data_IF_190060416848
#
_entry.id   IF_190060416848
#
_cell.length_a   1.000
_cell.length_b   1.000
_cell.length_c   1.000
_cell.angle_alpha   90.00
_cell.angle_beta   90.00
_cell.angle_gamma   90.00
#
_symmetry.space_group_name_H-M   'P 1'
#
loop_
_entity.id
_entity.type
_entity.pdbx_description
1 polymer ?
#
# COMPACT_ATOMS: atom_id res chain seq x y z
N UNK A 1 -26.51 21.67 -5.04
CA UNK A 1 -25.53 21.25 -6.38
C UNK A 1 -24.22 21.53 -5.54
N UNK A 2 -23.47 21.19 -4.78
CA UNK A 2 -22.25 21.99 -4.53
C UNK A 2 -21.32 21.53 -5.32
N UNK A 3 -20.61 22.05 -6.42
CA UNK A 3 -19.77 22.35 -7.31
C UNK A 3 -18.86 20.93 -6.32
N UNK A 4 -17.98 20.38 -6.67
CA UNK A 4 -16.93 19.32 -6.48
C UNK A 4 -15.98 19.72 -7.11
N UNK A 5 -15.28 20.81 -6.65
CA UNK A 5 -13.74 21.67 -7.26
C UNK A 5 -13.01 20.64 -7.75
N UNK A 6 -13.17 19.45 -9.11
CA UNK A 6 -12.37 18.72 -9.70
C UNK A 6 -10.73 19.71 -9.46
N UNK A 7 -10.08 19.19 -8.78
CA UNK A 7 -8.66 19.56 -8.55
C UNK A 7 -8.01 18.45 -9.36
N UNK A 8 -7.36 19.18 -10.38
CA UNK A 8 -5.74 18.49 -11.53
C UNK A 8 -4.97 18.48 -11.39
N UNK A 9 -4.44 17.34 -11.45
CA UNK A 9 -2.71 17.06 -11.14
C UNK A 9 -2.29 16.62 -11.99
N UNK A 10 -0.94 16.95 -12.52
CA UNK A 10 -0.21 16.84 -13.49
C UNK A 10 1.21 15.85 -13.66
N UNK A 11 1.22 15.61 -11.44
CA UNK A 11 2.06 14.48 -10.99
C UNK A 11 1.18 13.49 -10.95
N UNK A 12 1.46 11.64 -10.34
CA UNK A 12 1.39 11.36 -9.80
C UNK A 12 2.33 10.27 -8.88
N UNK A 13 2.47 9.67 -8.15
CA UNK A 13 3.60 8.94 -7.26
C UNK A 13 2.93 7.59 -7.07
N UNK A 14 3.60 6.97 -7.78
CA UNK A 14 3.24 5.09 -7.25
C UNK A 14 4.57 5.06 -6.54
N UNK A 15 4.29 3.40 -5.75
CA UNK A 15 5.33 3.20 -4.78
C UNK A 15 7.27 3.83 -5.07
N UNK A 16 7.22 3.49 -6.85
CA UNK A 16 8.85 3.66 -6.90
C UNK A 16 9.05 4.65 -8.18
N UNK A 17 8.30 5.17 -8.43
CA UNK A 17 7.71 6.03 -9.32
C UNK A 17 7.33 7.54 -9.48
N UNK A 18 7.75 8.95 -9.90
CA UNK A 18 7.36 9.65 -10.55
C UNK A 18 6.53 9.45 -11.66
N UNK A 19 5.08 9.81 -11.40
CA UNK A 19 4.65 10.09 -13.27
C UNK A 19 4.37 12.02 -13.15
N UNK A 20 4.68 12.57 -14.82
CA UNK A 20 4.33 13.83 -14.78
C UNK A 20 3.90 13.95 -15.81
N UNK A 21 2.88 14.46 -16.47
CA UNK A 21 2.17 14.53 -17.23
C UNK A 21 3.02 16.29 -18.02
N UNK A 22 3.65 16.30 -18.68
CA UNK A 22 4.02 17.35 -19.53
C UNK A 22 3.77 17.54 -20.47
N UNK A 23 2.77 18.52 -21.00
CA UNK A 23 2.17 19.22 -22.61
C UNK A 23 1.24 17.29 -22.55
N UNK A 24 1.73 16.78 -23.82
CA UNK A 24 0.99 15.79 -24.43
C UNK A 24 1.95 14.33 -24.31
N UNK A 25 3.09 14.40 -23.37
CA UNK A 25 3.94 13.53 -22.80
C UNK A 25 3.58 12.93 -21.38
N UNK A 26 3.64 11.90 -21.31
CA UNK A 26 4.09 11.55 -19.55
C UNK A 26 5.71 11.06 -19.68
N UNK A 27 5.70 11.56 -18.91
CA UNK A 27 7.80 11.28 -18.20
C UNK A 27 6.93 10.46 -17.15
N UNK A 28 7.95 9.37 -16.67
CA UNK A 28 8.06 8.50 -15.85
C UNK A 28 9.53 8.42 -15.25
N UNK A 29 9.60 8.61 -14.39
CA UNK A 29 10.74 8.92 -13.28
C UNK A 29 11.05 8.05 -12.31
N UNK A 30 12.14 7.35 -12.15
CA UNK A 30 12.23 6.38 -11.26
C UNK A 30 12.87 6.65 -9.79
N UNK A 31 12.16 6.68 -9.03
CA UNK A 31 12.77 7.02 -7.24
C UNK A 31 14.11 6.65 -6.83
N UNK A 32 15.10 6.95 -6.12
CA UNK A 32 16.58 6.73 -6.19
C UNK A 32 16.28 5.45 -5.42
N UNK A 33 15.56 4.71 -4.60
CA UNK A 33 15.66 3.88 -3.79
C UNK A 33 16.01 2.21 -4.49
N UNK A 34 15.59 2.40 -5.43
CA UNK A 34 15.10 0.98 -6.51
C UNK A 34 16.47 0.58 -7.21
N UNK A 35 16.62 -0.85 -7.42
CA UNK A 35 16.52 -1.20 -9.15
C UNK A 35 16.44 -0.70 -10.02
N UNK A 36 17.17 -0.09 -11.11
CA UNK A 36 16.22 0.27 -12.08
C UNK A 36 16.11 -0.26 -13.12
N UNK A 37 14.73 -0.59 -13.65
CA UNK A 37 14.37 -1.14 -14.58
C UNK A 37 14.72 -0.36 -16.02
N UNK A 38 15.27 -1.68 -16.35
CA UNK A 38 15.63 -1.14 -18.22
C UNK A 38 14.68 -0.75 -19.07
N UNK A 39 14.08 -1.52 -18.74
CA UNK A 39 12.47 -1.12 -19.77
C UNK A 39 11.10 -1.22 -19.38
N UNK A 40 10.09 -0.82 -19.80
CA UNK A 40 8.81 -0.96 -18.67
C UNK A 40 8.25 -0.99 -20.02
N UNK A 41 6.93 -1.56 -19.67
CA UNK A 41 5.55 -1.18 -20.57
C UNK A 41 4.65 -0.49 -20.04
N UNK A 42 3.92 0.53 -20.94
CA UNK A 42 2.93 1.11 -20.67
C UNK A 42 1.80 1.11 -21.59
N UNK A 43 0.71 1.29 -20.89
CA UNK A 43 -0.62 1.55 -21.84
C UNK A 43 -1.77 2.10 -21.02
N UNK A 44 -2.52 2.89 -22.44
CA UNK A 44 -3.90 3.24 -21.71
C UNK A 44 -4.70 2.69 -22.41
N UNK A 45 -5.94 2.43 -21.25
CA UNK A 45 -6.87 1.54 -21.87
C UNK A 45 -8.25 2.13 -21.46
N UNK A 46 -9.48 2.50 -22.05
CA UNK A 46 -10.86 2.54 -21.26
C UNK A 46 -11.55 2.03 -20.59
N UNK A 47 -12.79 2.72 -20.49
CA UNK A 47 -13.59 1.90 -19.09
C UNK A 47 -14.07 0.66 -19.01
N UNK A 48 -13.98 0.58 -20.79
CA UNK A 48 -14.58 -0.74 -21.24
C UNK A 48 -13.35 -1.80 -21.60
N UNK A 49 -12.23 -1.60 -20.86
CA UNK A 49 -11.09 -2.60 -21.13
C UNK A 49 -10.20 -2.47 -22.68
N UNK A 50 -10.41 -1.35 -23.85
CA UNK A 50 -9.81 -1.43 -24.42
C UNK A 50 -8.95 -0.34 -24.79
N UNK A 51 -7.62 -1.00 -25.08
CA UNK A 51 -6.34 -0.37 -25.08
C UNK A 51 -6.27 0.81 -26.37
N UNK A 52 -5.58 1.59 -25.59
CA UNK A 52 -5.61 2.90 -26.98
C UNK A 52 -4.45 2.72 -27.61
N UNK A 53 -3.47 2.72 -26.70
CA UNK A 53 -2.15 2.64 -27.03
C UNK A 53 -1.63 2.11 -25.89
N UNK A 54 -0.09 1.07 -26.79
CA UNK A 54 0.61 0.28 -25.88
C UNK A 54 2.38 0.81 -26.32
N UNK A 55 3.33 0.85 -25.51
CA UNK A 55 4.66 0.63 -25.66
C UNK A 55 5.64 0.47 -25.28
N UNK A 56 6.35 0.21 -25.52
CA UNK A 56 7.87 0.26 -24.53
C UNK A 56 8.62 0.57 -24.36
N UNK A 57 9.21 1.13 -23.24
CA UNK A 57 9.80 2.45 -23.16
C UNK A 57 11.33 2.17 -22.59
N UNK A 58 12.18 2.18 -23.25
CA UNK A 58 13.55 2.60 -22.69
C UNK A 58 14.02 3.46 -21.25
N UNK A 59 14.93 3.04 -20.49
CA UNK A 59 15.82 4.27 -19.32
C UNK A 59 16.63 4.85 -20.33
N UNK A 60 16.89 6.20 -19.77
CA UNK A 60 17.76 7.20 -20.46
C UNK A 60 17.88 7.82 -19.19
N UNK A 61 19.02 7.73 -18.19
CA UNK A 61 19.27 7.96 -16.74
C UNK A 61 18.49 7.89 -16.14
N UNK A 62 18.13 8.69 -15.41
CA UNK A 62 16.93 8.61 -14.30
C UNK A 62 15.43 8.22 -14.71
N UNK A 63 15.60 8.79 -15.53
CA UNK A 63 13.90 8.52 -16.44
C UNK A 63 13.69 7.98 -17.72
N UNK A 64 12.71 7.27 -18.22
CA UNK A 64 11.99 6.55 -19.01
C UNK A 64 12.03 7.65 -20.25
N UNK A 65 12.21 7.08 -21.72
CA UNK A 65 11.48 7.95 -22.78
C UNK A 65 10.49 8.10 -22.74
N UNK A 66 10.03 9.34 -22.94
CA UNK A 66 8.86 9.64 -22.39
C UNK A 66 7.71 9.28 -23.63
N UNK A 67 6.11 9.05 -23.03
CA UNK A 67 5.91 8.37 -23.24
C UNK A 67 4.50 9.06 -24.35
N UNK A 68 3.87 9.29 -25.34
CA UNK A 68 3.48 10.03 -26.01
C UNK A 68 2.04 9.85 -25.81
N UNK A 69 1.19 10.67 -24.83
CA UNK A 69 -0.21 10.50 -24.66
C UNK A 69 -1.56 9.99 -26.15
N UNK A 70 -2.14 9.54 -26.04
CA UNK A 70 -2.98 9.64 -27.45
C UNK A 70 -3.74 10.29 -27.27
N UNK A 71 -3.94 10.89 -28.77
CA UNK A 71 -5.35 11.22 -28.95
C UNK A 71 -6.60 10.77 -28.84
N UNK A 72 -7.54 11.05 -28.02
CA UNK A 72 -9.20 10.30 -27.87
C UNK A 72 -10.07 10.90 -27.38
N UNK A 73 -11.00 11.05 -27.52
CA UNK A 73 -12.04 11.70 -26.31
C UNK A 73 -11.97 12.09 -25.18
N UNK A 74 -12.66 13.35 -24.93
CA UNK A 74 -12.62 13.46 -23.48
C UNK A 74 -13.44 12.31 -22.71
N UNK A 75 -12.82 11.87 -21.15
CA UNK A 75 -13.17 11.09 -20.57
C UNK A 75 -12.37 10.72 -19.60
N UNK A 76 -12.65 9.60 -18.95
CA UNK A 76 -11.74 8.55 -17.89
C UNK A 76 -10.77 7.57 -18.96
N UNK A 77 -9.71 7.24 -18.92
CA UNK A 77 -8.80 6.64 -19.15
C UNK A 77 -8.06 5.66 -17.81
N UNK A 78 -7.30 5.02 -17.78
CA UNK A 78 -6.72 3.94 -16.94
C UNK A 78 -4.93 3.65 -17.74
N UNK A 79 -4.32 4.28 -16.87
CA UNK A 79 -2.79 4.06 -16.95
C UNK A 79 -2.07 2.85 -16.30
N UNK A 80 -1.74 1.84 -16.99
CA UNK A 80 -1.29 0.61 -16.43
C UNK A 80 0.02 0.27 -16.86
N UNK A 81 1.01 -0.12 -16.38
CA UNK A 81 2.51 0.00 -16.14
C UNK A 81 3.26 -0.94 -15.56
N UNK A 82 3.87 -2.08 -16.87
CA UNK A 82 4.61 -3.30 -16.02
C UNK A 82 5.82 -3.35 -15.96
N UNK A 83 6.63 -3.77 -15.20
CA UNK A 83 8.65 -3.83 -15.44
C UNK A 83 8.74 -5.37 -16.43
N UNK A 84 9.63 -5.58 -17.24
CA UNK A 84 10.45 -6.21 -17.37
C UNK A 84 11.09 -7.06 -16.29
N UNK A 85 10.53 -8.62 -16.15
CA UNK A 85 11.23 -9.37 -14.56
C UNK A 85 12.70 -9.65 -14.55
N UNK A 86 13.35 -9.46 -15.86
CA UNK A 86 14.73 -10.05 -16.31
C UNK A 86 14.99 -10.07 -17.23
N UNK A 87 16.33 -10.36 -18.26
CA UNK A 87 15.84 -10.37 -19.40
C UNK A 87 16.18 -11.12 -20.42
N UNK A 88 16.18 -12.23 -19.45
CA UNK A 88 16.00 -13.78 -19.74
C UNK A 88 14.37 -14.17 -20.10
N UNK A 89 13.19 -13.35 -19.11
CA UNK A 89 12.53 -13.51 -19.20
C UNK A 89 11.27 -12.19 -19.88
N UNK A 90 11.18 -12.69 -21.27
CA UNK A 90 9.89 -11.78 -22.24
C UNK A 90 8.77 -11.34 -21.14
N UNK A 91 8.24 -11.86 -20.23
CA UNK A 91 7.29 -11.60 -18.72
C UNK A 91 7.44 -9.94 -18.57
N UNK A 92 6.36 -9.41 -18.09
CA UNK A 92 6.48 -7.91 -17.68
C UNK A 92 5.38 -8.32 -16.89
N UNK A 93 5.51 -7.62 -15.24
CA UNK A 93 5.01 -7.88 -14.32
C UNK A 93 4.43 -6.30 -13.78
N UNK A 94 3.27 -5.90 -13.15
CA UNK A 94 3.06 -4.82 -12.77
C UNK A 94 3.85 -4.55 -11.65
N UNK A 95 4.35 -3.76 -11.38
CA UNK A 95 4.81 -2.75 -10.19
C UNK A 95 4.59 -2.13 -9.69
N UNK A 96 3.22 -1.41 -10.52
CA UNK A 96 2.07 -0.80 -9.57
C UNK A 96 0.72 -1.60 -8.82
N UNK A 97 0.40 -1.06 -8.10
CA UNK A 97 -0.42 -1.93 -7.26
C UNK A 97 -1.24 -2.42 -8.48
N UNK A 98 -2.33 -3.36 -8.28
CA UNK A 98 -3.18 -3.80 -8.55
C UNK A 98 -4.39 -2.95 -9.31
N UNK A 99 -4.14 -1.68 -9.21
CA UNK A 99 -4.91 -0.81 -9.77
C UNK A 99 -4.31 0.26 -10.37
N UNK A 100 -5.19 0.40 -12.00
CA UNK A 100 -4.89 0.76 -12.67
C UNK A 100 -4.81 2.41 -12.41
N UNK A 101 -3.87 3.22 -12.32
CA UNK A 101 -3.84 4.84 -12.53
C UNK A 101 -4.93 5.53 -13.32
N UNK A 102 -5.81 5.90 -12.47
CA UNK A 102 -6.55 6.94 -13.14
C UNK A 102 -6.34 7.91 -14.00
N UNK A 103 -6.77 8.49 -15.71
CA UNK A 103 -6.13 9.71 -16.08
C UNK A 103 -7.56 10.23 -16.40
N UNK A 104 -7.79 11.58 -15.96
CA UNK A 104 -8.68 12.61 -16.95
C UNK A 104 -8.41 12.98 -18.13
N UNK A 105 -9.23 13.12 -19.13
CA UNK A 105 -8.80 13.87 -20.08
C UNK A 105 -10.32 15.03 -20.00
N UNK A 106 -10.12 16.39 -20.21
CA UNK A 106 -11.11 17.49 -20.68
C UNK A 106 -10.03 18.14 -21.42
N UNK A 107 -10.93 18.91 -21.90
CA UNK A 107 -10.59 19.61 -23.13
C UNK A 107 -9.33 19.61 -24.21
N UNK A 108 -9.19 18.05 -24.36
CA UNK A 108 -7.82 17.40 -24.89
C UNK A 108 -6.42 17.47 -24.10
N UNK A 109 -6.52 17.65 -22.55
CA UNK A 109 -5.52 17.46 -22.06
C UNK A 109 -6.07 16.56 -21.03
N UNK A 110 -4.77 15.78 -20.71
CA UNK A 110 -5.14 14.66 -19.56
C UNK A 110 -4.63 15.40 -18.06
N UNK A 111 -4.92 14.90 -16.99
CA UNK A 111 -4.66 14.99 -15.44
C UNK A 111 -5.20 13.60 -15.40
N UNK A 112 -4.22 13.55 -13.84
CA UNK A 112 -4.16 12.72 -12.91
C UNK A 112 -5.86 13.45 -11.90
N UNK A 113 -6.75 12.45 -11.66
CA UNK A 113 -7.95 13.10 -10.94
C UNK A 113 -6.92 13.15 -9.37
N UNK A 114 -7.24 14.28 -9.09
CA UNK A 114 -6.65 14.85 -7.40
C UNK A 114 -7.73 14.44 -6.27
N UNK A 115 -7.80 13.81 -5.32
CA UNK A 115 -8.35 13.34 -4.30
C UNK A 115 -8.57 14.62 -2.84
N UNK A 116 -9.58 14.85 -2.49
CA UNK A 116 -8.76 15.33 -0.95
C UNK A 116 -8.65 14.64 0.46
N UNK A 117 -8.23 13.20 -0.14
CA UNK A 117 -7.68 12.31 0.74
C UNK A 117 -6.27 12.34 0.86
N UNK A 118 -5.40 13.10 0.64
CA UNK A 118 -3.90 13.07 0.10
C UNK A 118 -3.95 14.44 1.64
N UNK A 119 -4.48 15.43 1.84
CA UNK A 119 -4.55 16.47 2.41
C UNK A 119 -5.20 16.09 3.68
N UNK A 120 -6.42 15.41 3.65
CA UNK A 120 -6.19 14.83 4.99
C UNK A 120 -5.72 14.15 5.96
N UNK A 121 -5.23 12.72 4.98
CA UNK A 121 -4.09 11.90 5.28
C UNK A 121 -3.04 12.84 5.76
N UNK A 122 -2.44 13.84 5.25
CA UNK A 122 -1.50 14.87 5.68
C UNK A 122 -1.69 15.26 6.89
N UNK A 123 -3.03 15.91 6.95
CA UNK A 123 -3.54 16.13 8.68
C UNK A 123 -3.75 15.42 9.45
N UNK A 124 -3.55 14.11 9.06
CA UNK A 124 -3.95 13.49 10.09
C UNK A 124 -2.40 12.95 10.83
N UNK A 125 -1.79 12.38 9.71
CA UNK A 125 0.00 12.00 10.29
C UNK A 125 0.51 13.27 10.87
N UNK A 126 0.50 14.32 10.56
CA UNK A 126 0.98 15.49 11.49
C UNK A 126 0.06 15.58 13.02
N UNK A 127 -1.10 15.35 13.21
CA UNK A 127 -2.06 15.38 14.03
C UNK A 127 -1.24 14.52 15.09
N UNK A 128 -0.76 13.35 14.58
CA UNK A 128 0.31 12.26 15.36
C UNK A 128 1.09 12.72 15.86
N UNK A 129 1.18 13.27 17.15
CA UNK A 129 2.50 13.30 18.44
C UNK A 129 3.26 12.45 18.75
N UNK A 130 4.62 13.00 18.28
CA UNK A 130 6.05 12.14 18.37
C UNK A 130 7.09 12.20 19.36
N UNK A 131 6.29 13.42 20.26
CA UNK A 131 7.54 13.82 21.22
C UNK A 131 7.78 12.25 22.32
N UNK A 132 8.66 12.69 23.26
CA UNK A 132 9.59 11.46 23.44
C UNK A 132 8.10 10.61 24.60
N UNK A 133 7.42 11.06 25.21
CA UNK A 133 6.21 10.73 26.10
C UNK A 133 5.24 9.54 24.90
N UNK A 134 4.80 10.17 23.70
CA UNK A 134 4.03 9.69 23.16
C UNK A 134 5.05 8.51 22.35
N UNK A 135 5.77 8.25 21.96
CA UNK A 135 6.88 8.02 21.51
C UNK A 135 7.23 6.32 22.42
N UNK A 136 7.09 7.18 24.04
CA UNK A 136 6.88 5.25 24.78
C UNK A 136 5.62 5.39 24.74
N UNK A 137 4.87 5.42 24.49
CA UNK A 137 3.71 4.90 24.78
C UNK A 137 3.58 4.01 23.63
N UNK A 138 3.77 4.52 22.22
CA UNK A 138 3.70 3.47 21.28
C UNK A 138 4.81 2.46 21.18
N UNK A 139 5.83 1.74 22.29
CA UNK A 139 6.14 0.74 22.39
C UNK A 139 5.48 0.25 23.58
N UNK A 140 4.44 0.87 24.37
CA UNK A 140 3.89 -0.36 25.46
C UNK A 140 2.82 -1.00 24.49
N UNK A 141 2.70 -2.53 25.65
CA UNK A 141 2.00 -3.31 25.09
C UNK A 141 0.22 -2.56 25.25
N UNK A 142 -0.75 -3.52 24.99
CA UNK A 142 -2.00 -3.42 24.80
C UNK A 142 -3.04 -4.23 24.72
N UNK A 143 -4.38 -4.45 25.24
CA UNK A 143 -5.09 -5.73 25.42
C UNK A 143 -4.97 -6.63 24.04
N UNK A 144 -4.88 -5.50 23.00
CA UNK A 144 -5.02 -6.58 21.55
C UNK A 144 -3.16 -6.62 21.15
N UNK A 145 -2.64 -5.99 21.39
CA UNK A 145 -0.77 -5.83 21.31
C UNK A 145 -0.22 -6.28 22.13
N UNK A 146 0.44 -7.56 22.20
CA UNK A 146 0.55 -8.32 23.54
C UNK A 146 2.35 -8.33 23.54
N UNK A 147 3.00 -7.28 23.29
CA UNK A 147 4.52 -6.98 22.89
C UNK A 147 5.57 -7.73 23.91
N UNK A 148 4.63 -8.25 25.28
CA UNK A 148 5.57 -8.69 26.33
C UNK A 148 5.51 -10.58 25.73
N UNK A 149 4.55 -10.73 25.24
CA UNK A 149 4.22 -12.11 25.20
C UNK A 149 5.95 -12.77 24.71
N UNK A 150 6.17 -14.44 25.08
CA UNK A 150 7.79 -14.98 25.25
C UNK A 150 7.36 -15.03 23.21
N UNK A 151 6.14 -15.69 23.02
CA UNK A 151 6.53 -16.20 21.52
C UNK A 151 6.54 -15.45 20.24
N UNK A 152 5.58 -14.01 20.72
CA UNK A 152 5.79 -13.12 20.06
C UNK A 152 7.53 -12.06 19.77
N UNK A 153 8.02 -12.17 21.20
CA UNK A 153 9.30 -11.52 21.25
C UNK A 153 10.20 -12.43 20.66
N UNK A 154 10.00 -14.08 21.00
CA UNK A 154 11.19 -14.78 20.91
C UNK A 154 11.03 -14.56 18.93
N UNK A 155 9.80 -14.80 18.50
CA UNK A 155 9.97 -14.24 16.70
C UNK A 155 10.05 -13.43 16.09
N UNK A 156 10.02 -12.53 16.71
CA UNK A 156 10.72 -11.14 16.35
C UNK A 156 12.24 -11.07 16.47
N UNK A 157 12.67 -11.28 17.71
CA UNK A 157 13.93 -11.11 17.77
C UNK A 157 14.82 -12.30 16.55
N UNK A 158 13.96 -13.42 15.96
CA UNK A 158 14.50 -14.54 15.46
C UNK A 158 14.61 -13.63 13.78
N UNK A 159 13.47 -13.17 13.90
CA UNK A 159 13.26 -12.80 12.25
C UNK A 159 14.04 -11.75 11.89
N UNK A 160 14.60 -10.29 13.25
CA UNK A 160 15.42 -9.36 13.41
C UNK A 160 16.78 -9.45 13.43
N UNK A 161 17.59 -10.41 13.65
CA UNK A 161 18.70 -10.84 14.42
C UNK A 161 19.81 -10.28 13.55
N UNK A 162 19.25 -10.28 12.04
CA UNK A 162 20.37 -10.17 11.69
C UNK A 162 20.42 -9.31 10.57
N UNK A 163 19.01 -7.94 10.98
CA UNK A 163 19.32 -6.56 10.75
C UNK A 163 20.07 -5.48 11.03
N UNK A 164 20.52 -4.83 10.06
CA UNK A 164 21.54 -4.06 10.45
C UNK A 164 21.35 -2.47 11.41
N UNK A 165 19.80 -2.00 11.35
CA UNK A 165 19.41 -1.37 11.67
C UNK A 165 18.02 -1.25 12.17
N UNK A 166 16.96 -0.17 12.81
CA UNK A 166 15.23 -0.46 12.67
C UNK A 166 14.91 -0.48 11.42
N UNK A 167 15.29 0.05 11.03
CA UNK A 167 14.31 0.48 9.50
C UNK A 167 14.39 -1.00 9.09
N UNK A 168 15.24 -1.59 8.58
CA UNK A 168 15.65 -3.28 8.40
C UNK A 168 14.60 -4.37 9.30
N UNK A 169 14.66 -3.98 10.43
CA UNK A 169 14.08 -4.85 11.31
C UNK A 169 12.24 -4.32 11.05
N UNK A 170 11.68 -3.51 10.94
CA UNK A 170 10.11 -3.27 10.17
C UNK A 170 10.18 -3.62 9.11
N UNK A 171 11.29 -3.99 7.90
CA UNK A 171 11.04 -4.44 6.49
C UNK A 171 11.15 -5.96 6.79
N UNK A 172 12.41 -6.83 7.72
CA UNK A 172 12.25 -7.87 7.83
C UNK A 172 10.64 -8.88 9.04
N UNK A 173 10.08 -7.85 9.56
CA UNK A 173 8.70 -8.12 10.32
C UNK A 173 7.32 -8.29 9.36
N UNK A 174 7.57 -7.34 8.79
CA UNK A 174 6.75 -6.78 7.69
C UNK A 174 7.03 -7.95 6.52
N UNK A 175 8.01 -8.39 5.99
CA UNK A 175 8.40 -9.42 5.19
C UNK A 175 7.73 -10.65 5.43
N UNK A 176 8.06 -10.74 6.62
CA UNK A 176 7.83 -12.64 7.62
C UNK A 176 6.18 -11.95 7.59
N UNK A 177 5.65 -11.20 7.94
CA UNK A 177 4.15 -11.52 8.08
C UNK A 177 3.23 -11.47 7.23
N UNK A 178 3.30 -11.08 6.07
CA UNK A 178 3.52 -10.92 4.60
C UNK A 178 3.15 -12.10 3.62
N UNK A 179 4.45 -13.05 4.23
CA UNK A 179 4.77 -14.21 4.04
C UNK A 179 3.94 -15.51 4.85
N UNK A 180 4.20 -15.31 6.12
CA UNK A 180 3.65 -16.41 7.05
C UNK A 180 2.07 -16.39 7.17
N UNK A 181 1.53 -15.46 7.37
CA UNK A 181 0.07 -15.54 7.52
C UNK A 181 -0.69 -15.01 6.40
N UNK A 182 -2.01 -16.23 6.55
CA UNK A 182 -3.31 -16.54 5.81
C UNK A 182 -4.44 -15.47 6.00
N UNK A 183 -5.02 -14.69 4.88
CA UNK A 183 -5.72 -14.23 5.20
C UNK A 183 -7.36 -14.83 5.31
N UNK A 184 -7.56 -14.56 6.26
CA UNK A 184 -8.69 -15.21 6.54
C UNK A 184 -10.58 -15.10 5.89
N UNK A 185 -10.51 -15.60 4.91
CA UNK A 185 -11.90 -15.31 4.08
C UNK A 185 -13.37 -16.20 4.32
N UNK A 186 -12.32 -17.20 4.88
CA UNK A 186 -13.85 -17.79 5.51
C UNK A 186 -14.67 -17.00 6.73
N UNK A 187 -13.82 -16.27 7.59
CA UNK A 187 -14.33 -15.28 9.00
C UNK A 187 -14.96 -13.86 8.22
N UNK A 188 -14.47 -13.59 7.37
CA UNK A 188 -14.67 -11.94 6.25
C UNK A 188 -15.96 -12.81 5.93
N UNK A 189 -16.29 -13.21 5.34
CA UNK A 189 -18.00 -14.07 4.28
C UNK A 189 -18.81 -13.98 5.25
N UNK A 190 -18.58 -14.69 6.47
CA UNK A 190 -19.22 -15.01 7.34
C UNK A 190 -19.58 -14.07 8.41
N UNK A 191 -18.84 -13.10 8.51
CA UNK A 191 -18.77 -11.53 9.29
C UNK A 191 -18.63 -12.41 10.90
N UNK A 192 -17.86 -13.64 10.67
CA UNK A 192 -17.34 -14.11 12.10
C UNK A 192 -16.79 -13.08 12.47
N UNK A 193 -16.10 -12.65 11.86
CA UNK A 193 -14.09 -12.00 12.92
C UNK A 193 -15.03 -11.21 13.63
N UNK A 194 -16.33 -10.49 13.74
CA UNK A 194 -16.75 -9.73 14.72
C UNK A 194 -16.73 -10.26 16.25
N UNK A 195 -17.28 -11.39 15.92
CA UNK A 195 -17.19 -12.24 17.73
C UNK A 195 -15.84 -12.63 17.91
N UNK A 196 -15.05 -12.27 17.00
CA UNK A 196 -13.64 -13.35 17.45
C UNK A 196 -12.83 -11.94 18.52
N UNK A 197 -12.23 -12.90 19.39
CA UNK A 197 -11.16 -12.18 20.06
C UNK A 197 -9.87 -12.16 18.94
N UNK A 198 -9.72 -11.12 17.97
CA UNK A 198 -8.57 -11.14 17.35
C UNK A 198 -7.32 -10.23 18.65
N UNK A 199 -6.17 -11.06 18.32
CA UNK A 199 -5.19 -10.22 18.85
C UNK A 199 -3.57 -11.30 18.24
N UNK A 200 -2.94 -10.15 18.77
CA UNK A 200 -1.65 -10.48 18.14
C UNK A 200 -0.86 -11.95 18.45
N UNK A 201 -1.29 -12.19 20.09
CA UNK A 201 -1.15 -14.14 19.84
C UNK A 201 -2.13 -14.99 19.20
N UNK A 202 -3.20 -14.47 19.33
CA UNK A 202 -4.17 -15.32 18.75
C UNK A 202 -3.95 -15.46 17.06
N UNK A 203 -3.54 -14.65 16.59
CA UNK A 203 -2.91 -14.25 15.11
C UNK A 203 -1.52 -15.31 15.07
N UNK A 204 -0.69 -14.77 15.90
CA UNK A 204 0.80 -15.58 15.86
C UNK A 204 0.20 -17.13 16.05
N UNK A 205 -0.38 -17.36 16.51
CA UNK A 205 -0.53 -18.97 16.82
C UNK A 205 -1.74 -19.98 16.16
N UNK A 206 -2.67 -19.15 15.25
CA UNK A 206 -3.78 -19.40 14.51
C UNK A 206 -3.22 -19.53 12.81
N UNK A 207 -1.50 -18.25 12.37
CA UNK A 207 -0.95 -18.54 11.55
C UNK A 207 -2.40 -17.82 10.37
N UNK A 208 -2.87 -17.23 10.68
CA UNK A 208 -4.40 -16.48 10.20
C UNK A 208 -5.13 -15.26 10.44
N UNK A 209 -5.43 -14.19 10.02
CA UNK A 209 -7.03 -13.41 10.36
C UNK A 209 -7.15 -12.60 9.72
N UNK A 210 -7.75 -11.41 9.65
CA UNK A 210 -8.07 -10.33 9.27
C UNK A 210 -7.20 -9.32 9.37
N UNK A 211 -7.50 -8.03 8.50
CA UNK A 211 -6.38 -7.16 8.62
C UNK A 211 -5.81 -6.28 9.83
N UNK A 212 -6.65 -6.85 10.96
CA UNK A 212 -6.50 -6.37 12.40
C UNK A 212 -5.70 -7.39 12.98
N UNK A 213 -5.67 -8.45 12.63
CA UNK A 213 -4.47 -9.43 13.38
C UNK A 213 -3.36 -9.16 12.95
N UNK A 214 -3.17 -8.90 11.14
CA UNK A 214 -2.16 -8.75 10.90
C UNK A 214 -1.50 -7.00 11.20
N UNK A 215 -2.13 -6.57 11.58
CA UNK A 215 -1.81 -5.48 12.45
C UNK A 215 -1.72 -5.39 13.38
N UNK A 216 -2.35 -6.40 14.34
CA UNK A 216 -2.08 -6.28 15.97
C UNK A 216 -0.50 -6.97 15.94
N UNK A 217 -0.20 -8.14 15.07
CA UNK A 217 0.57 -8.51 15.35
C UNK A 217 1.83 -8.21 14.89
N UNK A 218 2.29 -7.38 13.37
CA UNK A 218 2.92 -6.48 13.34
C UNK A 218 3.16 -5.19 14.19
N UNK A 219 2.19 -4.97 15.05
CA UNK A 219 2.55 -3.73 15.92
C UNK A 219 3.43 -4.57 17.17
N UNK A 220 2.91 -5.44 17.55
CA UNK A 220 3.05 -6.33 19.14
C UNK A 220 4.77 -6.42 18.57
N UNK A 221 4.62 -7.13 17.52
CA UNK A 221 6.23 -7.57 17.12
C UNK A 221 7.50 -6.33 17.16
N UNK A 222 7.34 -5.29 16.31
CA UNK A 222 7.52 -3.90 16.52
C UNK A 222 7.99 -3.40 17.99
N UNK A 223 7.15 -3.24 18.52
CA UNK A 223 6.85 -2.53 20.14
C UNK A 223 7.93 -3.70 20.72
N UNK A 224 7.80 -5.34 20.28
CA UNK A 224 9.09 -5.85 21.22
C UNK A 224 10.02 -5.60 20.89
N UNK A 225 10.59 -4.91 20.02
CA UNK A 225 12.04 -4.89 19.54
C UNK A 225 12.44 -3.66 19.61
N UNK A 226 11.43 -2.58 20.38
CA UNK A 226 11.75 -1.56 21.45
C UNK A 226 11.63 -0.11 19.91
N UNK A 227 10.96 -0.88 18.97
CA UNK A 227 10.07 0.16 17.53
C UNK A 227 8.75 1.06 18.11
N UNK A 228 8.80 2.38 18.06
CA UNK A 228 7.38 2.33 18.33
C UNK A 228 6.50 2.52 17.00
N UNK A 229 5.77 1.93 17.28
CA UNK A 229 4.72 1.30 16.30
C UNK A 229 3.00 1.66 16.71
N UNK A 230 2.14 2.13 15.79
CA UNK A 230 0.52 2.15 15.53
C UNK A 230 -0.03 1.63 14.94
N UNK A 231 -0.93 1.20 14.76
CA UNK A 231 -2.38 0.97 14.08
C UNK A 231 -2.78 2.12 13.52
N UNK A 232 -3.56 2.26 12.65
CA UNK A 232 -4.13 2.99 11.84
C UNK A 232 -5.56 2.69 10.97
N UNK A 233 -6.67 2.85 11.66
CA UNK A 233 -8.08 2.38 10.90
C UNK A 233 -8.11 3.59 10.12
N UNK A 234 -8.44 3.35 8.97
CA UNK A 234 -8.89 3.71 7.77
C UNK A 234 -10.54 2.84 6.90
N UNK A 235 -10.43 4.09 5.74
CA UNK A 235 -11.12 3.64 4.91
C UNK A 235 -10.46 2.90 3.86
N UNK A 236 -10.53 1.79 3.33
CA UNK A 236 -9.83 1.28 1.76
C UNK A 236 -10.63 1.16 0.49
N UNK A 237 -10.20 1.41 -0.49
CA UNK A 237 -11.14 1.07 -1.98
C UNK A 237 -10.38 0.21 -1.96
N UNK A 238 -11.14 -0.73 -2.47
CA UNK A 238 -10.87 -2.24 -3.35
C UNK A 238 -9.76 -1.64 -4.63
N UNK A 239 -8.64 -2.52 -4.99
CA UNK A 239 -8.32 -2.19 -6.17
C UNK A 239 -8.88 -2.56 -7.47
N UNK A 240 -10.33 -3.35 -7.69
CA UNK A 240 -11.51 -3.23 -8.10
C UNK A 240 -12.39 -1.36 -8.36
N UNK A 241 -11.98 -0.77 -7.85
CA UNK A 241 -12.84 0.00 -7.63
C UNK A 241 -12.43 1.15 -8.76
N UNK A 242 -12.98 0.78 -9.87
CA UNK A 242 -12.14 1.91 -11.19
C UNK A 242 -12.89 3.39 -10.78
N UNK A 243 -13.44 3.58 -10.08
CA UNK A 243 -13.84 4.95 -10.03
C UNK A 243 -13.36 5.72 -8.55
N UNK A 244 -12.48 4.95 -8.34
CA UNK A 244 -11.31 5.86 -7.37
C UNK A 244 -12.20 6.68 -5.58
N UNK A 245 -11.58 7.54 -5.44
CA UNK A 245 -12.63 8.31 -4.54
C UNK A 245 -13.94 9.09 -4.90
N UNK A 246 -14.09 8.63 -6.16
CA UNK A 246 -15.54 9.46 -7.01
C UNK A 246 -16.75 9.98 -5.85
N UNK A 247 -16.97 8.58 -5.71
CA UNK A 247 -18.39 8.12 -4.61
C UNK A 247 -18.01 9.28 -3.16
N UNK A 248 -19.12 9.89 -2.48
CA UNK A 248 -19.13 10.54 -1.63
C UNK A 248 -19.24 9.45 0.01
N UNK A 249 -17.85 9.33 0.30
CA UNK A 249 -17.38 8.64 1.02
C UNK A 249 -18.25 9.05 2.15
N UNK A 250 -18.86 8.16 3.42
CA UNK A 250 -18.93 8.41 4.48
C UNK A 250 -17.96 8.87 5.23
N UNK A 251 -17.43 10.22 5.60
CA UNK A 251 -16.55 10.15 6.70
C UNK A 251 -16.11 9.16 8.14
N UNK A 252 -17.21 9.11 8.48
CA UNK A 252 -17.31 8.21 10.09
C UNK A 252 -16.57 6.37 8.87
N UNK A 253 -17.02 6.20 7.89
CA UNK A 253 -16.86 4.46 7.45
C UNK A 253 -15.22 4.06 7.37
N UNK A 254 -15.24 3.22 7.77
CA UNK A 254 -13.64 2.46 8.27
C UNK A 254 -14.04 0.43 7.58
N UNK A 255 -13.08 0.16 6.92
CA UNK A 255 -13.19 -1.29 6.37
C UNK A 255 -11.89 -2.22 6.79
N UNK A 256 -10.93 -0.80 7.13
CA UNK A 256 -9.59 -1.55 6.54
C UNK A 256 -8.63 -0.97 7.65
N UNK A 257 -7.35 -1.74 8.39
CA UNK A 257 -6.50 -1.37 9.28
C UNK A 257 -5.24 -1.25 8.75
N UNK A 258 -4.38 -0.98 9.03
CA UNK A 258 -2.53 -1.07 8.47
C UNK A 258 -1.75 -0.50 10.21
N UNK A 259 -0.44 -0.53 9.61
CA UNK A 259 0.80 -0.77 10.67
C UNK A 259 1.40 0.74 10.14
N UNK A 260 1.95 1.66 11.18
CA UNK A 260 2.81 2.47 11.05
C UNK A 260 4.52 2.68 12.07
N UNK A 261 5.45 2.60 11.37
CA UNK A 261 6.18 2.54 12.51
C UNK A 261 7.42 3.42 12.51
N UNK A 262 7.71 4.08 14.14
CA UNK A 262 8.45 5.39 13.95
C UNK A 262 9.94 5.16 14.01
N UNK A 263 10.50 5.23 12.74
CA UNK A 263 12.29 5.04 12.63
C UNK A 263 12.68 6.10 12.05
N UNK A 264 14.05 6.68 12.42
CA UNK A 264 14.90 7.39 11.73
C UNK A 264 13.99 9.17 11.22
N UNK A 265 13.40 9.28 12.63
CA UNK A 265 12.49 10.27 12.49
C UNK A 265 11.11 10.57 11.82
N UNK A 266 10.58 9.55 11.23
CA UNK A 266 9.37 9.53 10.47
C UNK A 266 8.45 8.45 10.68
N UNK A 267 7.33 8.21 9.98
CA UNK A 267 6.71 7.27 10.05
C UNK A 267 6.92 6.04 8.80
N UNK A 268 7.26 4.89 8.93
CA UNK A 268 7.18 3.80 8.15
C UNK A 268 5.97 3.45 7.69
N UNK A 269 5.11 3.79 6.64
CA UNK A 269 3.28 3.11 6.30
C UNK A 269 3.67 1.60 5.46
N UNK A 270 3.31 1.20 6.49
CA UNK A 270 3.35 -0.39 5.81
C UNK A 270 2.11 -1.20 6.40
N UNK A 271 1.46 -1.93 5.35
CA UNK A 271 0.14 -2.65 4.94
C UNK A 271 0.60 -4.34 4.77
N UNK A 272 0.96 -5.11 5.75
CA UNK A 272 1.36 -6.26 5.07
C UNK A 272 0.33 -6.92 5.26
N UNK A 273 -1.06 -6.42 5.18
CA UNK A 273 -2.32 -8.01 4.47
C UNK A 273 -2.38 -7.55 3.10
N UNK A 274 -2.05 -6.43 2.59
CA UNK A 274 -1.89 -6.20 1.13
C UNK A 274 -0.81 -6.80 0.55
N UNK A 275 -0.14 -6.76 0.96
CA UNK A 275 1.47 -7.31 0.35
C UNK A 275 1.21 -9.11 0.96
N UNK A 276 0.43 -9.47 1.53
CA UNK A 276 0.06 -11.35 1.72
C UNK A 276 -1.00 -11.80 0.73
N UNK A 277 0.14 -12.79 -0.18
CA UNK A 277 -0.61 -13.70 -1.24
C UNK A 277 -1.30 -14.86 -0.67
N UNK A 278 -1.46 -15.17 0.46
CA UNK A 278 -1.46 -16.45 1.37
C UNK A 278 -3.10 -16.16 1.83
N UNK A 279 -3.87 -17.32 1.67
CA UNK A 279 -5.58 -17.19 1.99
C UNK A 279 -5.68 -18.64 2.76
N UNK A 280 -6.78 -18.51 3.54
CA UNK A 280 -7.36 -19.04 4.67
C UNK A 280 -9.00 -19.17 3.80
N UNK A 281 -9.11 -20.16 2.45
CA UNK A 281 -11.15 -20.16 2.21
C UNK A 281 -11.05 -21.63 1.79
N UNK A 282 -12.51 -21.77 2.37
CA UNK A 282 -13.18 -23.45 2.21
C UNK A 282 -12.46 -24.35 3.15
N UNK A 283 -11.80 -23.60 4.09
CA UNK A 283 -10.75 -24.68 5.54
C UNK A 283 -9.97 -25.32 5.19
N UNK A 284 -9.04 -24.09 3.89
CA UNK A 284 -7.59 -24.47 3.63
C UNK A 284 -7.07 -23.18 3.57
N UNK A 285 -5.29 -23.43 3.69
CA UNK A 285 -4.35 -22.96 3.94
C UNK A 285 -4.05 -23.31 2.14
N UNK A 286 -3.88 -21.75 1.73
CA UNK A 286 -3.93 -21.62 0.36
C UNK A 286 -2.39 -20.56 0.36
N UNK A 287 -1.27 -21.50 -0.10
CA UNK A 287 -0.33 -20.59 -0.36
C UNK A 287 -0.11 -20.33 -1.73
N UNK A 288 -0.23 -19.19 -2.48
CA UNK A 288 -0.29 -18.85 -3.76
C UNK A 288 1.10 -18.87 -4.20
N UNK A 289 2.07 -19.16 -3.49
CA UNK A 289 3.90 -19.31 -3.80
C UNK A 289 3.99 -17.86 -4.45
N UNK A 290 4.82 -17.09 -4.28
CA UNK A 290 5.54 -15.90 -4.17
C UNK A 290 6.29 -16.06 -5.13
N UNK A 291 5.96 -15.74 -6.33
CA UNK A 291 7.04 -15.02 -7.13
C UNK A 291 6.86 -13.30 -6.68
N UNK A 292 5.95 -13.02 -6.02
CA UNK A 292 5.36 -12.28 -5.80
C UNK A 292 6.36 -11.16 -4.78
N UNK A 293 6.15 -9.91 -4.87
CA UNK A 293 6.83 -8.71 -4.72
C UNK A 293 5.88 -8.65 -3.35
N UNK A 294 6.70 -9.13 -1.89
CA UNK A 294 6.02 -8.32 -0.50
C UNK A 294 6.23 -7.24 0.45
N UNK A 295 6.39 -6.53 -0.71
CA UNK A 295 7.02 -5.02 -0.40
C UNK A 295 6.61 -3.75 -1.13
N UNK A 296 5.67 -4.13 -1.75
CA UNK A 296 4.82 -3.15 -2.61
C UNK A 296 3.73 -2.30 -1.93
N UNK A 297 3.40 -2.64 -0.45
CA UNK A 297 2.57 -1.77 0.45
C UNK A 297 3.66 -1.87 2.07
N UNK A 298 4.93 -1.85 1.61
CA UNK A 298 5.62 -1.22 2.74
C UNK A 298 6.64 -0.20 2.18
N UNK A 299 6.92 0.79 3.13
CA UNK A 299 7.17 2.17 3.18
C UNK A 299 6.46 3.06 2.20
N UNK A 300 5.36 3.08 1.69
CA UNK A 300 4.32 4.16 1.23
C UNK A 300 4.43 4.95 1.26
N UNK A 301 4.63 6.46 0.09
CA UNK A 301 4.92 7.34 0.18
C UNK A 301 2.97 7.56 0.63
N UNK A 302 3.06 9.06 1.03
CA UNK A 302 1.81 9.50 1.64
C UNK A 302 0.99 9.23 0.30
N UNK A 303 1.32 10.13 -1.31
CA UNK A 303 0.49 10.35 -2.28
C UNK A 303 -0.13 8.90 -2.58
N UNK A 304 1.34 7.61 -2.56
CA UNK A 304 0.57 6.38 -3.12
C UNK A 304 0.02 5.67 -2.02
N UNK A 305 0.08 5.35 -1.00
CA UNK A 305 -1.09 4.95 0.01
C UNK A 305 -2.71 6.22 0.14
N UNK A 306 -2.44 7.44 -0.10
CA UNK A 306 -3.99 7.92 -0.13
C UNK A 306 -4.45 8.03 -1.49
N UNK A 307 -4.45 7.19 -2.97
CA UNK A 307 -4.89 6.61 -3.79
C UNK A 307 -5.90 5.87 -3.40
N UNK A 308 -5.70 4.63 -2.16
CA UNK A 308 -6.41 4.10 -1.99
C UNK A 308 -7.04 3.69 -0.39
N UNK A 309 -6.16 4.10 0.71
CA UNK A 309 -6.46 4.64 2.00
C UNK A 309 -6.58 5.97 2.07
N UNK A 310 -8.32 6.25 2.77
CA UNK A 310 -8.42 7.49 3.76
C UNK A 310 -8.28 7.04 5.56
N UNK A 311 -7.26 7.61 5.58
CA UNK A 311 -6.96 7.48 7.47
C UNK A 311 -8.05 8.12 7.98
N UNK A 312 -8.02 7.21 9.02
CA UNK A 312 -9.18 7.55 10.03
C UNK A 312 -9.00 8.00 11.72
N UNK A 313 -8.63 7.10 12.19
CA UNK A 313 -7.96 7.22 13.52
C UNK A 313 -6.94 6.64 13.57
N UNK A 314 -6.35 6.20 15.13
CA UNK A 314 -4.71 5.51 15.86
C UNK A 314 -5.49 4.62 16.61
N UNK A 315 -5.11 3.82 16.07
CA UNK A 315 -5.38 2.30 16.58
C UNK A 315 -4.04 1.90 17.94
N UNK A 316 -3.87 1.77 19.25
CA UNK A 316 -2.97 1.85 19.89
C UNK A 316 -3.06 0.39 21.26
#
# INVERSE_FOLDING_TARGET
>A
MSQLSNKFCTSFFTEKTVLEIVSCHLRVKQLPSDKAFDEIMIYISDQSGKTHKKEYLKRVGSHYKDYTLPKVPDGMYYLILYRKATEEDNMFYSFIHGVDIPLLRVNGMFFFPDSDVLEQNRKFIQSIKVDKQSLQTYTKPSYAVQSYDSDIREKARTITRFSHNDYHKVLAIHNWIARSLYYDYDSLEKDAYKSMKISAVSTLSTGKSVCQGYTELAVAMLRSVGIPAIGVVCYAIDSDTKDGWKNPICHSETNHIFAMAYVDNRWVIMDSTWDSTNRFENKKFINIGSNGIFTKHFDMTLPFVSNTHRFSEVFI
#
